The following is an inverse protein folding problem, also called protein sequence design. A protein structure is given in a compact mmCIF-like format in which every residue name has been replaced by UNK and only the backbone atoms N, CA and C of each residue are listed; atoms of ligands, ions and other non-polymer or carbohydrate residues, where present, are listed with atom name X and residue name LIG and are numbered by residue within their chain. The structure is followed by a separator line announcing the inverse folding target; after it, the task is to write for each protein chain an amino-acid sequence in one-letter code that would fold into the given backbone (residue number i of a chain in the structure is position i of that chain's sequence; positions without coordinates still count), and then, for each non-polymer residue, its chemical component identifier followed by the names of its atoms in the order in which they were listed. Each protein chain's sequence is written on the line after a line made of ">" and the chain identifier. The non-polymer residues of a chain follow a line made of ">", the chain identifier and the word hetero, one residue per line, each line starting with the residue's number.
data_IF_756395083388
#
_entry.id   IF_756395083388
#
_cell.length_a   1.000
_cell.length_b   1.000
_cell.length_c   1.000
_cell.angle_alpha   90.00
_cell.angle_beta   90.00
_cell.angle_gamma   90.00
#
_symmetry.space_group_name_H-M   'P 1'
#
loop_
_entity.id
_entity.type
_entity.pdbx_description
1 polymer ?
#
# COMPACT_ATOMS: atom_id res chain seq x y z
N UNK A 1 13.04 -6.28 -14.67
CA UNK A 1 12.94 -6.93 -16.30
C UNK A 1 12.82 -7.69 -16.47
N UNK A 2 12.55 -8.16 -17.76
CA UNK A 2 11.83 -9.50 -18.22
C UNK A 2 12.91 -10.46 -17.77
N UNK A 3 14.11 -10.55 -17.98
CA UNK A 3 14.82 -11.82 -17.41
C UNK A 3 14.62 -11.91 -16.06
N UNK A 4 14.46 -10.94 -15.12
CA UNK A 4 13.90 -11.69 -14.14
C UNK A 4 12.50 -12.16 -13.77
N UNK A 5 11.48 -11.71 -14.36
CA UNK A 5 10.32 -12.07 -14.84
C UNK A 5 10.40 -13.20 -15.00
N UNK A 6 10.85 -13.99 -15.91
CA UNK A 6 11.53 -15.50 -16.85
C UNK A 6 11.93 -16.10 -15.72
N UNK A 7 12.37 -15.91 -14.89
CA UNK A 7 13.19 -16.89 -13.78
C UNK A 7 12.57 -16.59 -12.92
N UNK A 8 11.60 -15.87 -12.31
CA UNK A 8 10.81 -16.33 -11.22
C UNK A 8 9.44 -16.89 -11.67
N UNK A 9 9.09 -16.74 -12.86
CA UNK A 9 8.20 -17.30 -13.67
C UNK A 9 8.48 -19.01 -13.72
N UNK A 10 9.16 -19.48 -14.23
CA UNK A 10 9.84 -20.43 -14.52
C UNK A 10 10.26 -21.38 -13.44
N UNK A 11 10.78 -20.78 -12.06
CA UNK A 11 10.65 -21.45 -10.79
C UNK A 11 9.28 -21.37 -10.25
N UNK A 12 8.40 -20.70 -10.34
CA UNK A 12 7.30 -20.88 -9.88
C UNK A 12 6.29 -21.54 -10.88
N UNK A 13 6.48 -22.00 -12.03
CA UNK A 13 5.55 -22.35 -12.95
C UNK A 13 4.62 -21.92 -13.37
N UNK A 14 4.79 -20.26 -13.69
CA UNK A 14 4.23 -19.22 -13.62
C UNK A 14 3.73 -18.88 -15.27
N UNK A 15 2.85 -18.45 -15.63
CA UNK A 15 3.24 -17.88 -17.20
C UNK A 15 3.32 -16.08 -17.19
N UNK A 16 4.24 -15.91 -17.96
CA UNK A 16 4.88 -14.92 -18.30
C UNK A 16 3.65 -14.22 -19.34
N UNK A 17 3.39 -12.85 -19.24
CA UNK A 17 2.61 -11.54 -19.79
C UNK A 17 3.69 -11.17 -20.36
N UNK A 18 2.88 -10.75 -21.93
CA UNK A 18 4.34 -9.62 -22.42
C UNK A 18 4.27 -8.17 -22.06
N UNK A 19 3.16 -7.74 -21.30
CA UNK A 19 2.54 -6.20 -20.64
C UNK A 19 1.29 -6.42 -20.29
N UNK A 20 0.96 -5.61 -18.93
CA UNK A 20 -0.16 -5.12 -18.00
C UNK A 20 -1.35 -4.82 -18.90
N UNK A 21 -1.14 -4.32 -20.23
CA UNK A 21 -2.17 -3.88 -20.80
C UNK A 21 -2.71 -5.16 -21.31
N UNK A 22 -2.15 -6.35 -21.89
CA UNK A 22 -2.38 -7.39 -22.39
C UNK A 22 -2.94 -8.22 -20.54
N UNK A 23 -2.49 -8.46 -19.68
CA UNK A 23 -2.54 -9.26 -18.59
C UNK A 23 -3.74 -8.68 -18.28
N UNK A 24 -4.20 -7.48 -18.31
CA UNK A 24 -5.75 -6.84 -17.54
C UNK A 24 -6.76 -7.28 -18.76
N UNK A 25 -6.62 -7.44 -20.14
CA UNK A 25 -7.45 -7.48 -21.02
C UNK A 25 -7.91 -9.20 -21.37
N UNK A 26 -6.65 -10.44 -20.51
CA UNK A 26 -6.82 -11.49 -20.80
C UNK A 26 -8.19 -11.93 -19.25
N UNK A 27 -9.30 -12.95 -20.21
CA UNK A 27 -9.97 -12.94 -19.35
C UNK A 27 -10.65 -14.38 -18.50
N UNK A 28 -9.71 -15.29 -18.34
CA UNK A 28 -9.24 -16.03 -17.37
C UNK A 28 -8.95 -15.16 -16.22
N UNK A 29 -8.23 -13.98 -16.16
CA UNK A 29 -7.79 -12.83 -15.28
C UNK A 29 -8.97 -12.44 -14.80
N UNK A 30 -9.12 -12.49 -13.49
CA UNK A 30 -10.29 -11.71 -12.46
C UNK A 30 -9.64 -10.82 -11.33
N UNK A 31 -8.30 -11.00 -10.94
CA UNK A 31 -7.89 -10.55 -9.81
C UNK A 31 -6.63 -10.16 -10.32
N UNK A 32 -6.02 -8.49 -10.58
CA UNK A 32 -4.47 -8.16 -10.60
C UNK A 32 -4.23 -7.62 -9.18
N UNK A 33 -3.05 -7.92 -9.10
CA UNK A 33 -2.32 -7.78 -7.90
C UNK A 33 -0.89 -7.07 -8.21
N UNK A 34 -0.76 -5.85 -7.91
CA UNK A 34 -0.22 -4.42 -8.21
C UNK A 34 0.64 -4.35 -7.02
N UNK A 35 2.09 -5.10 -7.45
CA UNK A 35 3.04 -4.84 -6.81
C UNK A 35 4.18 -4.05 -7.48
N UNK A 36 4.33 -2.92 -8.11
CA UNK A 36 4.88 -2.01 -9.25
C UNK A 36 5.03 -0.99 -8.01
N UNK A 37 6.32 0.15 -8.65
CA UNK A 37 6.30 1.48 -8.22
C UNK A 37 5.22 2.40 -7.76
N UNK A 38 5.40 2.80 -6.66
CA UNK A 38 4.33 3.75 -6.32
C UNK A 38 3.71 4.45 -7.76
N UNK A 39 4.43 5.07 -7.83
CA UNK A 39 3.80 6.47 -9.22
C UNK A 39 2.89 5.30 -10.16
N UNK A 40 2.36 4.46 -10.47
CA UNK A 40 2.37 3.93 -11.19
C UNK A 40 0.67 3.27 -11.04
N UNK A 41 1.08 3.31 -9.21
CA UNK A 41 -0.51 2.45 -8.94
C UNK A 41 -1.84 3.55 -9.19
N UNK A 42 -2.38 4.72 -9.55
CA UNK A 42 -2.81 5.67 -9.87
C UNK A 42 -3.52 4.72 -11.51
N UNK A 43 -2.31 4.93 -12.25
CA UNK A 43 -2.67 4.43 -13.78
C UNK A 43 -3.11 2.94 -13.99
N UNK A 44 -2.46 1.91 -13.51
CA UNK A 44 -2.77 0.81 -13.04
C UNK A 44 -4.24 0.21 -12.42
N UNK A 45 -4.31 1.38 -11.38
CA UNK A 45 -5.28 0.88 -10.94
C UNK A 45 -6.73 1.27 -11.73
N UNK A 46 -6.89 2.64 -12.58
CA UNK A 46 -7.74 3.14 -13.28
C UNK A 46 -8.04 2.16 -14.49
N UNK A 47 -6.96 1.57 -14.92
CA UNK A 47 -7.02 0.73 -16.49
C UNK A 47 -7.52 -0.80 -15.81
N UNK A 48 -7.41 -1.54 -14.91
CA UNK A 48 -7.68 -2.49 -14.49
C UNK A 48 -9.31 -2.45 -14.12
N UNK A 49 -9.67 -1.59 -13.37
CA UNK A 49 -10.94 -0.76 -13.22
C UNK A 49 -11.91 -0.83 -14.22
N UNK A 50 -11.44 -0.21 -15.19
CA UNK A 50 -11.99 0.00 -16.60
C UNK A 50 -12.19 -1.32 -17.16
N UNK A 51 -11.02 -2.24 -16.98
CA UNK A 51 -11.43 -3.63 -17.58
C UNK A 51 -11.94 -4.85 -16.52
N UNK A 52 -12.49 -4.24 -15.76
CA UNK A 52 -13.41 -4.89 -14.73
C UNK A 52 -12.76 -5.58 -13.81
N UNK A 53 -11.28 -5.81 -13.78
CA UNK A 53 -10.59 -6.86 -13.02
C UNK A 53 -10.45 -5.96 -11.55
N UNK A 54 -10.82 -7.18 -10.21
CA UNK A 54 -10.39 -6.73 -9.09
C UNK A 54 -9.10 -6.34 -8.92
N UNK A 55 -8.83 -6.08 -7.47
CA UNK A 55 -7.54 -5.37 -7.93
C UNK A 55 -7.15 -5.33 -6.34
N UNK A 56 -5.91 -5.70 -5.84
CA UNK A 56 -5.00 -5.82 -4.87
C UNK A 56 -3.89 -5.06 -5.20
N UNK A 57 -3.51 -3.88 -3.86
CA UNK A 57 -2.55 -2.82 -4.63
C UNK A 57 -1.58 -2.78 -3.43
N UNK A 58 -0.28 -2.79 -3.47
CA UNK A 58 0.52 -2.75 -2.57
C UNK A 58 0.42 -1.16 -1.91
N UNK A 59 0.64 -1.21 -0.72
CA UNK A 59 0.85 0.35 -0.36
C UNK A 59 2.01 1.41 -0.42
N UNK A 60 2.15 2.59 -0.62
CA UNK A 60 0.63 3.20 -0.38
C UNK A 60 -0.06 3.18 -1.60
N UNK A 61 -1.40 3.47 -1.28
CA UNK A 61 -2.65 3.12 -2.03
C UNK A 61 -2.16 4.26 -3.28
N UNK A 62 -1.85 5.31 -3.20
CA UNK A 62 -1.21 6.37 -4.33
C UNK A 62 -0.26 7.23 -4.09
N UNK A 63 0.34 7.94 -4.35
CA UNK A 63 1.28 8.89 -3.84
C UNK A 63 0.37 10.00 -3.36
N UNK A 64 -0.81 10.30 -4.13
CA UNK A 64 -1.58 11.68 -3.69
C UNK A 64 -3.12 11.26 -3.61
N UNK A 65 -3.12 12.73 -2.28
CA UNK A 65 -5.27 12.28 -2.16
C UNK A 65 -5.60 12.29 -3.63
N UNK A 66 -5.17 13.27 -4.55
CA UNK A 66 -6.20 13.53 -5.97
C UNK A 66 -6.23 11.50 -6.72
N UNK A 67 -4.73 11.28 -6.83
CA UNK A 67 -4.68 10.23 -6.99
C UNK A 67 -5.61 9.13 -6.67
N UNK A 68 -5.92 9.09 -5.32
CA UNK A 68 -6.50 7.96 -4.34
C UNK A 68 -7.86 8.59 -4.44
N UNK A 69 -8.70 9.62 -4.57
CA UNK A 69 -9.83 10.04 -5.33
C UNK A 69 -10.20 9.49 -6.50
N UNK A 70 -9.16 9.64 -7.39
CA UNK A 70 -9.45 8.84 -9.14
C UNK A 70 -9.29 7.79 -8.84
N UNK A 71 -9.24 7.01 -8.29
CA UNK A 71 -8.41 5.46 -7.87
C UNK A 71 -9.88 5.26 -7.92
N UNK A 72 -10.12 5.71 -6.59
CA UNK A 72 -11.62 5.26 -5.42
C UNK A 72 -12.86 5.28 -6.69
N UNK A 73 -13.00 6.61 -7.38
CA UNK A 73 -14.13 6.59 -8.33
C UNK A 73 -13.99 5.77 -9.66
N UNK A 74 -12.82 5.56 -9.72
CA UNK A 74 -12.91 4.58 -11.39
C UNK A 74 -13.26 3.33 -10.58
N UNK A 75 -12.31 2.64 -9.54
CA UNK A 75 -13.02 1.03 -9.08
C UNK A 75 -14.97 1.33 -8.82
N UNK A 76 -15.44 2.43 -8.37
CA UNK A 76 -16.93 2.75 -7.63
C UNK A 76 -17.31 2.81 -8.96
N UNK A 77 -17.26 3.38 -10.04
CA UNK A 77 -18.04 3.96 -11.22
C UNK A 77 -17.87 2.12 -12.23
N UNK A 78 -16.79 1.37 -12.24
CA UNK A 78 -16.75 0.20 -12.46
C UNK A 78 -17.35 -0.88 -11.80
N UNK A 79 -17.45 -0.74 -10.53
CA UNK A 79 -17.98 -1.74 -9.55
C UNK A 79 -17.08 -2.64 -9.39
N UNK A 80 -16.06 -2.45 -8.62
CA UNK A 80 -14.36 -3.15 -8.67
C UNK A 80 -14.05 -2.76 -7.41
N UNK A 81 -14.31 -4.14 -6.58
CA UNK A 81 -13.45 -4.02 -5.49
C UNK A 81 -11.79 -3.62 -5.06
N UNK A 82 -11.58 -2.82 -4.42
CA UNK A 82 -9.90 -2.43 -4.25
C UNK A 82 -9.60 -3.40 -3.07
N UNK A 83 -9.00 -4.08 -2.66
CA UNK A 83 -8.19 -4.03 -1.41
C UNK A 83 -6.55 -3.58 -1.42
N UNK A 84 -6.07 -3.29 0.16
CA UNK A 84 -5.13 -2.05 -0.54
C UNK A 84 -4.10 -3.41 0.73
N UNK A 85 -3.11 -3.49 0.36
CA UNK A 85 -1.85 -4.31 1.15
C UNK A 85 -0.86 -3.83 2.60
N UNK A 86 -2.00 -3.63 3.71
CA UNK A 86 -2.34 -3.15 4.96
C UNK A 86 -1.86 -4.34 5.77
N UNK A 87 -0.88 -5.24 5.34
CA UNK A 87 -0.50 -7.27 5.75
C UNK A 87 -0.43 -6.68 7.63
N UNK A 88 -0.08 -6.06 8.16
CA UNK A 88 -0.09 -5.64 9.87
C UNK A 88 -1.27 -5.42 10.57
N UNK A 89 -2.49 -5.27 9.74
CA UNK A 89 -3.72 -5.42 10.21
C UNK A 89 -3.99 -6.74 10.62
N UNK A 90 -3.13 -8.17 9.98
CA UNK A 90 -3.40 -9.52 10.10
C UNK A 90 -1.81 -10.09 11.30
N UNK A 91 -1.66 -9.14 12.06
CA UNK A 91 -0.34 -9.44 13.13
C UNK A 91 -1.60 -10.02 14.43
N UNK A 92 -1.01 -11.21 14.58
CA UNK A 92 -2.23 -11.40 15.58
C UNK A 92 -2.14 -10.23 16.99
N UNK A 93 -0.83 -9.29 17.25
CA UNK A 93 -0.73 -8.86 18.39
C UNK A 93 -1.76 -7.84 17.89
N UNK A 94 -1.70 -7.11 17.10
CA UNK A 94 -2.62 -5.92 17.02
C UNK A 94 -3.96 -6.34 16.49
N UNK A 95 -4.76 -7.68 16.32
CA UNK A 95 -5.60 -8.38 16.35
C UNK A 95 -6.15 -8.45 17.90
N UNK A 96 -5.42 -9.03 18.86
CA UNK A 96 -5.76 -8.91 20.22
C UNK A 96 -5.95 -7.62 20.64
N UNK A 97 -4.96 -6.63 20.52
CA UNK A 97 -4.96 -5.26 20.60
C UNK A 97 -6.01 -4.68 20.97
N UNK A 98 -6.85 -5.07 19.33
CA UNK A 98 -8.15 -4.37 19.15
C UNK A 98 -9.26 -5.27 19.64
N UNK A 99 -9.15 -6.22 19.65
CA UNK A 99 -10.55 -7.24 20.43
C UNK A 99 -10.81 -6.48 21.86
N UNK A 100 -9.06 -6.67 22.52
CA UNK A 100 -9.25 -6.45 24.43
C UNK A 100 -9.84 -4.90 23.94
N UNK A 101 -9.20 -3.69 23.15
CA UNK A 101 -9.85 -2.51 23.65
C UNK A 101 -11.13 -2.29 23.15
N UNK A 102 -11.63 -3.11 22.22
CA UNK A 102 -12.92 -3.17 22.40
C UNK A 102 -14.28 -3.80 23.03
N UNK A 103 -13.64 -4.59 24.25
CA UNK A 103 -14.58 -4.62 25.20
C UNK A 103 -14.80 -3.84 26.26
N UNK A 104 -16.20 -3.99 26.93
CA UNK A 104 -16.73 -3.13 27.80
C UNK A 104 -16.08 -2.73 28.87
N UNK A 105 -15.32 -3.61 29.63
CA UNK A 105 -14.38 -3.40 30.51
C UNK A 105 -13.03 -3.00 30.54
N UNK A 106 -12.90 -2.68 28.87
CA UNK A 106 -11.36 -1.92 28.89
C UNK A 106 -11.64 -0.40 29.13
N UNK A 107 -12.59 0.26 28.89
CA UNK A 107 -13.02 1.55 29.42
C UNK A 107 -12.98 2.46 27.76
N UNK A 108 -12.82 3.85 27.93
CA UNK A 108 -12.66 4.48 26.83
C UNK A 108 -11.23 4.92 26.55
N UNK A 109 -10.66 4.56 25.27
CA UNK A 109 -9.49 4.99 24.54
C UNK A 109 -9.58 6.30 24.64
N UNK A 110 -8.53 6.80 25.42
CA UNK A 110 -8.31 8.23 25.48
C UNK A 110 -7.09 8.49 25.04
N UNK A 111 -5.86 7.54 24.78
CA UNK A 111 -4.65 7.85 24.05
C UNK A 111 -3.81 6.97 23.34
N UNK A 112 -3.24 6.82 22.32
CA UNK A 112 -2.50 6.09 21.66
C UNK A 112 -1.02 5.98 21.09
N UNK A 113 0.27 5.92 21.64
CA UNK A 113 1.17 6.39 20.72
C UNK A 113 2.00 5.11 19.86
N UNK A 114 2.79 5.33 19.29
CA UNK A 114 3.40 4.47 18.38
C UNK A 114 4.53 4.74 17.97
N UNK A 115 5.25 3.95 18.13
CA UNK A 115 6.66 3.88 17.16
C UNK A 115 7.36 3.06 16.16
N UNK A 116 7.59 3.39 15.39
CA UNK A 116 7.77 2.49 14.39
C UNK A 116 9.42 2.95 13.61
N UNK A 117 10.39 2.01 14.10
CA UNK A 117 12.12 3.02 13.70
C UNK A 117 12.22 1.37 13.54
N UNK A 118 13.01 1.71 12.26
CA UNK A 118 14.79 0.69 11.93
C UNK A 118 15.15 1.15 10.68
N UNK A 119 16.16 0.56 10.70
CA UNK A 119 17.69 0.65 9.98
C UNK A 119 17.23 1.05 8.63
N UNK A 120 16.15 0.34 8.05
CA UNK A 120 16.00 0.30 6.32
C UNK A 120 16.34 1.38 5.38
N UNK A 121 16.24 2.75 5.57
CA UNK A 121 16.33 3.70 4.76
C UNK A 121 18.23 3.86 5.08
N UNK A 122 19.33 3.44 5.37
CA UNK A 122 20.75 3.07 5.61
C UNK A 122 20.87 2.73 4.49
N UNK A 123 20.19 1.61 3.87
CA UNK A 123 21.01 0.91 2.53
C UNK A 123 20.16 1.59 1.03
N UNK A 124 19.30 2.20 1.27
CA UNK A 124 18.97 3.09 -0.28
C UNK A 124 20.08 3.93 -0.83
N UNK A 125 20.31 3.72 -1.44
CA UNK A 125 21.14 4.29 -2.39
C UNK A 125 19.97 5.39 -3.51
N UNK A 126 21.17 5.83 -4.46
CA UNK A 126 20.19 7.05 -5.58
C UNK A 126 19.65 5.81 -6.81
N UNK A 127 19.90 4.72 -7.43
CA UNK A 127 19.64 4.06 -7.88
C UNK A 127 18.80 3.37 -7.74
N UNK A 128 18.25 2.92 -6.48
CA UNK A 128 17.01 2.89 -6.30
C UNK A 128 15.98 3.71 -6.16
N UNK A 129 14.82 2.86 -6.81
CA UNK A 129 13.35 3.31 -6.79
C UNK A 129 12.90 3.72 -5.57
N UNK A 130 13.40 3.39 -4.36
CA UNK A 130 12.97 3.33 -3.09
C UNK A 130 13.57 4.21 -2.63
N UNK A 131 14.65 4.80 -2.73
CA UNK A 131 15.30 6.04 -2.61
C UNK A 131 14.87 7.03 -2.82
N UNK A 132 14.47 7.19 -3.99
CA UNK A 132 13.71 8.08 -4.60
C UNK A 132 12.54 9.23 -4.30
N UNK A 133 12.87 9.84 -4.11
CA UNK A 133 11.97 11.33 -3.72
C UNK A 133 10.57 10.97 -4.56
N UNK A 134 10.43 10.74 -5.66
CA UNK A 134 9.39 10.88 -6.46
C UNK A 134 8.56 9.60 -5.92
N UNK A 135 9.56 8.24 -5.94
CA UNK A 135 8.76 7.12 -4.99
C UNK A 135 7.99 7.14 -3.98
N UNK A 136 8.66 8.13 -2.92
CA UNK A 136 8.63 7.90 -1.66
C UNK A 136 8.80 9.42 -1.14
N UNK A 137 8.10 10.28 -1.38
CA UNK A 137 7.94 11.95 -1.13
C UNK A 137 7.74 12.28 0.13
N UNK A 138 7.34 11.20 1.45
CA UNK A 138 7.53 11.17 2.27
C UNK A 138 8.35 10.74 3.35
N UNK A 139 9.10 9.37 2.64
CA UNK A 139 10.62 8.90 3.48
C UNK A 139 10.18 7.60 4.34
N UNK A 140 10.43 7.90 5.40
CA UNK A 140 9.99 6.39 6.31
C UNK A 140 8.26 6.71 6.64
N UNK A 141 7.93 7.90 6.60
CA UNK A 141 6.19 8.13 6.79
C UNK A 141 5.43 6.64 5.59
N UNK A 142 5.59 6.66 4.27
CA UNK A 142 4.88 6.24 3.25
C UNK A 142 5.81 5.03 3.47
N UNK A 143 6.73 4.80 3.77
CA UNK A 143 7.46 3.38 3.99
C UNK A 143 6.60 2.42 4.76
N UNK A 144 6.95 2.93 6.16
CA UNK A 144 6.29 2.20 7.88
C UNK A 144 5.46 3.19 8.41
N UNK A 145 5.52 4.48 8.43
CA UNK A 145 4.75 5.36 9.02
C UNK A 145 3.07 5.15 8.74
N UNK A 146 3.10 4.54 7.44
CA UNK A 146 1.55 4.50 6.81
C UNK A 146 1.37 3.20 7.51
N UNK A 147 1.68 2.29 7.87
CA UNK A 147 1.43 1.26 8.75
C UNK A 147 0.81 1.37 10.13
N UNK A 148 2.14 2.42 10.83
CA UNK A 148 1.16 2.76 11.57
C UNK A 148 0.38 3.22 12.65
N UNK A 149 0.10 4.15 11.48
CA UNK A 149 -0.94 5.02 10.98
C UNK A 149 -2.28 3.91 10.79
N UNK A 150 -2.24 2.98 9.66
CA UNK A 150 -3.65 2.54 9.90
C UNK A 150 -3.86 1.83 10.80
N UNK A 151 -2.37 0.75 11.86
CA UNK A 151 -2.97 0.37 12.86
C UNK A 151 -3.72 1.06 13.96
N UNK A 152 -3.05 2.78 14.21
CA UNK A 152 -4.39 3.46 14.67
C UNK A 152 -5.41 3.62 14.33
N UNK A 153 -6.02 3.71 13.38
CA UNK A 153 -6.95 3.98 13.09
C UNK A 153 -7.87 2.55 13.08
N UNK A 154 -7.39 1.43 13.17
CA UNK A 154 -7.57 0.13 13.30
C UNK A 154 -8.22 -0.48 14.40
N UNK A 155 -7.94 0.20 15.61
CA UNK A 155 -7.54 0.59 17.25
C UNK A 155 -8.82 1.46 17.33
N UNK A 156 -8.14 2.82 16.97
CA UNK A 156 -9.06 4.40 17.78
C UNK A 156 -10.26 4.95 16.37
N UNK A 157 -10.27 4.15 15.52
CA UNK A 157 -11.18 4.71 14.44
C UNK A 157 -10.64 5.57 13.53
N UNK A 158 -11.87 6.56 13.04
CA UNK A 158 -11.34 7.48 11.93
C UNK A 158 -10.70 8.80 12.89
N UNK A 159 -9.83 9.64 11.81
CA UNK A 159 -8.67 10.48 12.18
C UNK A 159 -9.60 11.75 12.06
N UNK A 160 -9.82 12.85 12.88
CA UNK A 160 -10.61 14.06 12.48
C UNK A 160 -9.69 14.99 12.28
N UNK A 161 -8.43 15.24 12.57
CA UNK A 161 -7.97 16.57 12.41
C UNK A 161 -5.83 15.65 12.27
N UNK A 162 -5.13 16.40 11.46
CA UNK A 162 -3.88 15.41 11.93
C UNK A 162 -3.02 17.28 11.97
N UNK A 163 -2.02 17.11 12.60
CA UNK A 163 -0.93 17.81 12.54
C UNK A 163 0.47 17.27 12.14
N UNK A 164 1.15 17.57 11.26
CA UNK A 164 2.47 16.88 11.14
C UNK A 164 3.72 18.06 11.07
N UNK A 165 4.84 17.38 11.73
CA UNK A 165 6.16 18.28 11.64
C UNK A 165 7.00 16.92 11.30
N UNK A 166 7.50 17.90 9.61
CA UNK A 166 8.55 16.95 9.25
C UNK A 166 9.91 17.30 9.15
N UNK A 167 11.17 16.70 9.49
CA UNK A 167 11.95 17.34 9.43
C UNK A 167 12.90 16.58 8.63
N UNK A 168 13.88 16.42 7.78
CA UNK A 168 14.87 15.73 7.17
C UNK A 168 16.22 15.57 7.38
N UNK A 169 17.01 14.70 7.92
CA UNK A 169 17.95 14.26 8.13
C UNK A 169 18.63 14.17 6.79
N UNK A 170 19.73 14.75 6.31
CA UNK A 170 20.43 14.28 5.18
C UNK A 170 21.53 13.17 5.92
N UNK A 171 21.79 12.47 5.23
CA UNK A 171 22.58 11.43 6.03
C UNK A 171 23.50 11.48 4.60
N UNK A 172 24.20 12.10 5.08
CA UNK A 172 25.85 12.50 3.79
C UNK A 172 26.36 11.43 3.84
#
# INVERSE_FOLDING_TARGET
>A
TIDKAKSFCEEYSLNICSSYENLIKNEDIDIVVLATPHTLHCQQITKAAEAKKRIFVEKPFTLTLKDAVTSYHYAKKNKVKIGVGFNRRFLPSLNYLKDISNQSSFGSKIHIEGNFSGPFGYDYNKEMWRGSLTENPSGGMAAMGIHLIDSMIGVLGPIDAVQCISTVSYTH
#
